data_IF_229180551490
#
_entry.id   IF_229180551490
#
_cell.length_a   1.000
_cell.length_b   1.000
_cell.length_c   1.000
_cell.angle_alpha   90.00
_cell.angle_beta   90.00
_cell.angle_gamma   90.00
#
_symmetry.space_group_name_H-M   'P 1'
#
loop_
_entity.id
_entity.type
_entity.pdbx_description
1 polymer ?
#
# COMPACT_ATOMS: atom_id res chain seq x y z
N UNK A 1 61.09 -20.65 -55.92
CA UNK A 1 60.95 -19.61 -54.82
C UNK A 1 59.71 -19.97 -53.93
N UNK A 2 59.80 -20.20 -52.66
CA UNK A 2 58.22 -20.56 -52.28
C UNK A 2 58.29 -18.85 -51.43
N UNK A 3 56.47 -18.89 -51.83
CA UNK A 3 56.29 -17.74 -50.89
C UNK A 3 55.38 -18.43 -49.98
N UNK A 4 55.82 -17.73 -48.44
CA UNK A 4 55.29 -18.52 -47.51
C UNK A 4 54.38 -16.85 -47.00
N UNK A 5 52.61 -17.15 -47.36
CA UNK A 5 51.53 -16.59 -46.92
C UNK A 5 51.30 -16.82 -45.33
N UNK A 6 51.72 -15.68 -44.66
CA UNK A 6 51.29 -15.06 -43.13
C UNK A 6 49.89 -14.90 -43.42
N UNK A 7 48.54 -15.78 -42.90
CA UNK A 7 47.33 -15.19 -42.54
C UNK A 7 47.63 -14.38 -41.47
N UNK A 8 47.12 -13.48 -41.28
CA UNK A 8 47.08 -12.23 -39.62
C UNK A 8 45.42 -12.64 -39.96
N UNK A 9 45.26 -13.18 -38.56
CA UNK A 9 44.11 -13.09 -37.66
C UNK A 9 43.41 -12.24 -37.17
N UNK A 10 43.13 -11.23 -37.77
CA UNK A 10 42.49 -10.07 -36.56
C UNK A 10 41.35 -10.57 -35.40
N UNK A 11 41.39 -10.76 -34.73
CA UNK A 11 40.56 -11.28 -33.27
C UNK A 11 39.89 -10.03 -33.31
N UNK A 12 38.25 -10.28 -33.96
CA UNK A 12 37.21 -9.04 -32.95
C UNK A 12 37.13 -9.06 -31.90
N UNK A 13 37.84 -8.24 -30.74
CA UNK A 13 37.55 -8.32 -29.61
C UNK A 13 35.93 -7.36 -29.23
N UNK A 14 34.71 -8.41 -29.56
CA UNK A 14 33.35 -7.56 -29.01
C UNK A 14 34.08 -7.47 -27.50
N UNK A 15 34.33 -6.33 -27.55
CA UNK A 15 34.08 -5.31 -25.92
C UNK A 15 32.64 -5.47 -25.83
N UNK A 16 31.88 -6.72 -24.81
CA UNK A 16 30.77 -6.25 -24.94
C UNK A 16 30.84 -5.10 -23.52
N UNK A 17 30.36 -3.97 -23.85
CA UNK A 17 29.84 -3.14 -22.71
C UNK A 17 29.15 -4.11 -21.61
N UNK A 18 29.42 -4.74 -20.61
CA UNK A 18 28.87 -5.26 -19.57
C UNK A 18 28.05 -3.72 -19.07
N UNK A 19 26.73 -3.66 -19.05
CA UNK A 19 26.12 -2.49 -18.62
C UNK A 19 26.49 -3.07 -17.22
N UNK A 20 27.17 -2.48 -15.86
CA UNK A 20 27.26 -2.37 -14.75
C UNK A 20 25.80 -2.24 -14.45
N UNK A 21 25.47 -3.50 -13.96
CA UNK A 21 24.32 -3.49 -13.28
C UNK A 21 24.17 -2.43 -11.89
N UNK A 22 24.47 -1.18 -12.02
CA UNK A 22 24.01 0.09 -10.78
C UNK A 22 22.36 -0.33 -10.31
N UNK A 23 22.59 -0.72 -9.03
CA UNK A 23 21.91 -1.45 -8.63
C UNK A 23 20.54 -0.14 -8.27
N UNK A 24 18.91 -0.51 -9.02
CA UNK A 24 18.24 0.41 -9.05
C UNK A 24 17.61 0.22 -7.52
N UNK A 25 17.54 -0.79 -7.00
CA UNK A 25 16.97 -1.32 -5.90
C UNK A 25 17.57 -0.30 -4.86
N UNK A 26 16.12 0.06 -4.41
CA UNK A 26 16.09 0.69 -2.25
C UNK A 26 15.24 -0.31 -1.46
N UNK A 27 16.21 -0.80 -0.55
CA UNK A 27 15.72 -1.62 0.25
C UNK A 27 14.14 -0.92 0.94
N UNK A 28 13.35 -1.38 1.13
CA UNK A 28 11.86 -1.12 2.07
C UNK A 28 12.66 -0.51 3.35
N UNK A 29 12.22 0.99 3.94
CA UNK A 29 13.08 1.50 4.88
C UNK A 29 12.11 0.42 6.24
N UNK A 30 12.28 0.85 7.59
CA UNK A 30 11.66 0.27 8.78
C UNK A 30 10.93 1.44 9.07
N UNK A 31 9.34 1.08 9.11
CA UNK A 31 8.77 1.80 9.14
C UNK A 31 8.62 2.52 10.18
N UNK A 32 8.24 3.90 10.15
CA UNK A 32 7.75 4.99 10.92
C UNK A 32 6.29 5.16 11.60
N UNK A 33 6.60 5.32 12.79
CA UNK A 33 5.78 5.99 13.79
C UNK A 33 5.82 7.11 14.00
N UNK A 34 3.93 8.13 14.22
CA UNK A 34 3.60 9.27 14.29
C UNK A 34 4.39 9.70 15.86
N UNK A 35 5.00 10.66 16.35
CA UNK A 35 5.13 10.72 17.51
C UNK A 35 4.16 10.70 18.45
N UNK A 36 2.64 10.95 18.51
CA UNK A 36 1.39 10.95 18.73
C UNK A 36 0.53 9.90 18.49
N UNK A 37 0.82 8.92 17.64
CA UNK A 37 0.57 7.58 17.19
C UNK A 37 1.81 6.70 16.83
N UNK A 38 2.21 6.23 18.69
CA UNK A 38 3.47 5.57 18.76
C UNK A 38 3.38 3.61 18.54
N UNK A 39 3.73 2.96 17.87
CA UNK A 39 3.56 1.38 17.83
C UNK A 39 3.75 0.88 19.20
N UNK A 40 2.68 -0.07 19.47
CA UNK A 40 2.40 -1.18 20.59
C UNK A 40 2.37 -2.19 19.60
N UNK A 41 2.87 -3.48 20.18
CA UNK A 41 1.75 -4.59 19.61
C UNK A 41 0.43 -4.54 20.26
N UNK A 42 -0.05 -4.43 21.59
CA UNK A 42 -1.69 -4.17 21.89
C UNK A 42 -2.40 -3.15 20.82
N UNK A 43 -1.56 -2.25 20.52
CA UNK A 43 -2.44 -1.34 19.52
C UNK A 43 -2.37 -1.83 18.29
N UNK A 44 -1.32 -2.53 17.52
CA UNK A 44 -1.36 -3.25 16.33
C UNK A 44 -2.86 -4.40 16.65
N UNK A 45 -3.06 -5.28 17.37
CA UNK A 45 -3.45 -5.92 17.17
C UNK A 45 -5.18 -5.45 18.14
N UNK A 46 -5.42 -4.60 18.22
CA UNK A 46 -6.96 -4.01 18.94
C UNK A 46 -6.86 -3.39 17.47
N UNK A 47 -6.08 -2.11 16.24
CA UNK A 47 -6.10 -2.07 14.96
C UNK A 47 -6.89 -3.07 14.28
N UNK A 48 -6.14 -3.91 14.68
CA UNK A 48 -6.46 -5.14 13.54
C UNK A 48 -7.92 -6.34 13.85
N UNK A 49 -7.99 -6.19 15.53
CA UNK A 49 -9.36 -6.55 15.48
C UNK A 49 -10.44 -5.41 14.99
N UNK A 50 -10.15 -4.08 15.03
CA UNK A 50 -11.40 -2.81 14.55
C UNK A 50 -11.46 -3.02 13.16
N UNK A 51 -10.26 -3.50 12.06
CA UNK A 51 -10.45 -3.13 10.87
C UNK A 51 -11.07 -4.39 10.28
N UNK A 52 -11.19 -5.09 10.84
CA UNK A 52 -12.25 -6.74 10.09
C UNK A 52 -13.32 -6.40 10.78
N UNK A 53 -13.54 -5.56 12.11
CA UNK A 53 -15.13 -5.32 12.83
C UNK A 53 -16.04 -4.94 11.89
N UNK A 54 -17.42 -5.51 11.34
CA UNK A 54 -18.17 -4.85 10.37
C UNK A 54 -18.83 -3.87 11.64
N UNK A 55 -18.87 -4.05 12.47
CA UNK A 55 -19.59 -2.57 13.89
C UNK A 55 -19.11 -1.47 13.34
N UNK A 56 -18.07 -1.24 12.81
CA UNK A 56 -17.78 0.12 12.86
C UNK A 56 -18.60 0.50 11.68
N UNK A 57 -19.65 0.28 10.93
CA UNK A 57 -20.33 0.10 9.75
C UNK A 57 -22.11 0.59 10.53
N UNK A 58 -23.05 1.75 10.19
CA UNK A 58 -24.17 1.97 10.86
C UNK A 58 -25.00 0.56 9.84
N UNK A 59 -24.63 -0.39 9.26
CA UNK A 59 -25.33 -1.34 9.28
C UNK A 59 -24.55 -2.96 9.44
N UNK A 60 -24.04 -2.25 10.52
CA UNK A 60 -23.06 -3.90 10.69
C UNK A 60 -22.65 -5.08 10.07
N UNK A 61 -22.60 -4.14 8.50
CA UNK A 61 -22.33 -5.68 7.80
C UNK A 61 -20.44 -5.21 6.84
N UNK A 62 -20.53 -4.11 6.85
CA UNK A 62 -19.23 -3.17 6.46
C UNK A 62 -18.24 -2.96 7.22
N UNK A 63 -16.97 -3.88 7.09
CA UNK A 63 -15.35 -3.84 7.86
C UNK A 63 -14.96 -3.00 7.25
N UNK A 64 -13.78 -2.45 7.31
CA UNK A 64 -12.14 -2.39 6.39
C UNK A 64 -11.82 -3.11 5.16
N UNK A 65 -12.06 -4.44 5.92
CA UNK A 65 -11.49 -5.87 5.37
C UNK A 65 -12.86 -6.37 4.15
N UNK A 66 -13.78 -5.85 3.87
CA UNK A 66 -15.14 -6.01 3.08
C UNK A 66 -14.27 -5.65 1.77
N UNK A 67 -13.64 -3.93 1.91
CA UNK A 67 -12.98 -3.38 0.69
C UNK A 67 -11.87 -3.57 0.43
N UNK A 68 -10.81 -3.67 1.60
CA UNK A 68 -9.17 -4.07 1.14
C UNK A 68 -9.36 -5.50 2.43
N UNK A 69 -9.23 -6.44 1.50
CA UNK A 69 -9.43 -7.60 2.02
C UNK A 69 -7.85 -8.58 1.44
N UNK A 70 -7.59 -8.67 2.69
CA UNK A 70 -6.45 -9.88 2.59
C UNK A 70 -5.51 -10.76 1.45
N UNK A 71 -7.69 -11.39 1.27
CA UNK A 71 -7.32 -12.57 0.13
C UNK A 71 -7.26 -12.01 -1.18
N UNK A 72 -7.41 -10.50 -1.86
CA UNK A 72 -7.22 -10.30 -2.61
C UNK A 72 -6.37 -9.14 -2.57
N UNK A 73 -5.45 -9.60 -2.20
CA UNK A 73 -3.96 -8.49 -2.11
C UNK A 73 -4.50 -6.88 -1.57
N UNK A 74 -5.23 -7.14 -0.55
CA UNK A 74 -5.80 -5.88 0.08
C UNK A 74 -6.55 -4.99 -0.38
N UNK A 75 -7.42 -5.24 -1.63
CA UNK A 75 -7.97 -4.09 -2.31
C UNK A 75 -9.79 -5.27 -2.30
N UNK A 76 -10.55 -5.07 -3.10
CA UNK A 76 -11.79 -5.42 -3.25
C UNK A 76 -11.88 -6.77 -4.61
N UNK A 77 -10.92 -6.07 -5.61
CA UNK A 77 -10.93 -7.43 -6.65
C UNK A 77 -12.28 -6.76 -8.06
N UNK A 78 -12.49 -5.75 -7.58
CA UNK A 78 -13.85 -4.87 -7.91
C UNK A 78 -12.77 -3.51 -8.94
N UNK A 79 -13.40 -3.30 -10.11
CA UNK A 79 -12.70 -2.41 -11.16
C UNK A 79 -13.27 -0.67 -10.16
N UNK A 80 -14.61 -1.02 -8.96
CA UNK A 80 -15.02 -0.04 -8.38
C UNK A 80 -15.79 -0.43 -7.35
N UNK A 81 -15.42 0.30 -6.50
CA UNK A 81 -15.78 -0.66 -4.85
C UNK A 81 -17.59 -0.37 -4.93
N UNK A 82 -17.94 -1.34 -3.73
CA UNK A 82 -19.54 -1.32 -3.54
C UNK A 82 -19.62 -0.93 -1.86
N UNK A 83 -19.95 -0.28 -1.35
CA UNK A 83 -20.25 0.37 -0.38
C UNK A 83 -22.10 -0.07 0.86
N UNK A 84 -21.89 1.18 1.52
CA UNK A 84 -23.37 0.28 1.87
C UNK A 84 -24.82 1.16 0.88
N UNK A 85 -25.59 -0.06 1.02
CA UNK A 85 -27.03 0.40 0.79
C UNK A 85 -26.52 -0.88 -0.78
N UNK A 86 -25.72 -1.38 -1.08
CA UNK A 86 -24.92 -2.43 -2.50
C UNK A 86 -24.59 -1.35 -3.65
N UNK A 87 -24.46 0.09 -3.10
CA UNK A 87 -23.70 1.01 -4.23
C UNK A 87 -22.47 0.92 -4.53
N UNK A 88 -22.65 1.34 -5.69
CA UNK A 88 -21.12 1.43 -6.40
C UNK A 88 -20.73 2.49 -6.07
N UNK A 89 -19.44 2.54 -5.70
CA UNK A 89 -18.48 3.96 -5.50
C UNK A 89 -17.93 4.17 -6.87
N UNK A 90 -17.57 5.52 -6.73
CA UNK A 90 -17.30 6.38 -7.60
C UNK A 90 -15.31 6.07 -8.37
N UNK A 91 -14.77 5.07 -7.39
CA UNK A 91 -13.12 4.62 -7.30
C UNK A 91 -13.45 3.42 -6.82
N UNK A 92 -11.85 2.66 -7.56
CA UNK A 92 -11.27 1.63 -7.03
C UNK A 92 -11.02 1.62 -5.05
N UNK A 93 -11.04 0.89 -4.79
CA UNK A 93 -10.35 0.66 -3.25
C UNK A 93 -8.82 0.49 -3.66
N UNK A 94 -7.83 1.25 -3.30
CA UNK A 94 -6.32 0.94 -3.43
C UNK A 94 -5.73 0.18 -2.46
N UNK A 95 -5.09 -0.97 -2.64
CA UNK A 95 -4.42 -1.88 -1.49
C UNK A 95 -4.02 -0.93 -0.59
N UNK A 96 -3.92 -1.96 0.54
CA UNK A 96 -3.24 -1.41 1.86
C UNK A 96 -1.82 -2.13 2.32
N UNK A 97 -1.08 -2.76 1.36
CA UNK A 97 0.14 -3.14 1.32
C UNK A 97 1.10 -1.91 1.18
N UNK A 98 1.90 -1.25 1.97
CA UNK A 98 2.62 -0.40 1.82
C UNK A 98 2.06 0.99 2.24
N UNK A 99 0.84 1.08 2.45
CA UNK A 99 0.21 2.17 2.60
C UNK A 99 1.00 3.21 3.73
N UNK A 100 1.50 2.83 4.80
CA UNK A 100 1.91 3.05 5.55
C UNK A 100 3.72 4.37 5.47
N UNK A 101 4.33 3.99 4.06
CA UNK A 101 5.02 4.24 3.37
C UNK A 101 4.28 6.01 2.98
N UNK A 102 3.33 6.29 2.51
CA UNK A 102 2.92 7.14 1.41
C UNK A 102 2.49 8.35 2.52
N UNK A 103 2.74 9.51 1.73
CA UNK A 103 3.13 11.03 2.42
C UNK A 103 1.37 11.18 2.58
N UNK A 104 0.87 11.06 1.39
CA UNK A 104 -0.85 11.19 1.17
C UNK A 104 -1.31 10.30 0.71
N UNK A 105 -2.69 10.35 1.27
CA UNK A 105 -3.93 9.36 1.26
C UNK A 105 -4.58 9.57 0.72
N UNK A 106 -5.56 8.45 -0.16
CA UNK A 106 -6.37 8.81 -1.30
C UNK A 106 -5.98 8.92 -2.43
N UNK A 107 -6.82 8.60 -3.67
CA UNK A 107 -6.54 8.48 -4.70
C UNK A 107 -6.00 10.26 -4.92
N UNK A 108 -6.60 11.30 -5.05
CA UNK A 108 -6.49 12.69 -5.10
C UNK A 108 -5.43 13.26 -3.46
N UNK A 109 -4.95 12.45 -2.74
CA UNK A 109 -4.05 13.05 -2.02
C UNK A 109 -4.63 13.92 -0.91
N UNK A 110 -6.44 13.61 -0.63
CA UNK A 110 -6.78 14.34 0.52
C UNK A 110 -6.75 14.61 1.77
N UNK A 111 -5.84 13.45 2.34
CA UNK A 111 -5.82 12.81 3.51
C UNK A 111 -4.16 13.17 3.57
N UNK A 112 -3.87 13.66 5.19
CA UNK A 112 -2.51 13.83 5.05
C UNK A 112 -1.70 12.93 6.35
N UNK A 113 -2.72 11.41 6.96
CA UNK A 113 -2.17 10.44 7.25
C UNK A 113 -3.35 9.49 7.14
N UNK A 114 -2.83 8.37 7.80
CA UNK A 114 -4.10 6.56 7.76
C UNK A 114 -4.66 7.52 8.96
N UNK A 115 -3.91 8.08 10.28
CA UNK A 115 -5.03 8.46 11.04
C UNK A 115 -6.32 9.12 10.63
N UNK A 116 -6.38 10.37 9.52
CA UNK A 116 -6.93 10.66 8.97
C UNK A 116 -7.97 10.56 8.24
N UNK A 117 -7.26 9.28 7.17
CA UNK A 117 -8.32 8.54 6.22
C UNK A 117 -8.73 7.65 6.80
N UNK A 118 -8.44 7.05 8.26
CA UNK A 118 -9.42 5.76 8.64
C UNK A 118 -10.38 6.36 9.05
N UNK A 119 -10.77 7.65 9.30
CA UNK A 119 -12.00 8.47 10.13
C UNK A 119 -12.90 8.38 8.81
N UNK A 120 -12.23 8.75 7.71
CA UNK A 120 -13.50 9.12 6.80
C UNK A 120 -14.06 7.88 6.12
N UNK A 121 -13.70 7.26 5.88
CA UNK A 121 -14.70 5.70 5.36
C UNK A 121 -15.96 5.25 6.49
N UNK A 122 -15.51 5.87 7.47
CA UNK A 122 -16.76 5.54 9.00
C UNK A 122 -17.63 6.02 8.69
N UNK A 123 -17.31 7.43 8.41
CA UNK A 123 -18.36 8.61 8.38
C UNK A 123 -19.39 8.86 6.90
N UNK A 124 -18.63 7.79 5.96
CA UNK A 124 -19.32 8.43 4.55
C UNK A 124 -20.45 7.58 3.96
N UNK A 125 -21.52 8.36 4.09
CA UNK A 125 -22.65 7.61 3.76
C UNK A 125 -22.59 6.90 2.50
N UNK A 126 -21.75 6.93 1.87
CA UNK A 126 -21.74 5.73 0.16
C UNK A 126 -20.62 4.59 0.94
N UNK A 127 -20.04 4.80 1.84
CA UNK A 127 -18.59 3.60 2.20
C UNK A 127 -19.89 3.07 3.59
N UNK A 128 -19.28 3.35 4.54
CA UNK A 128 -19.31 2.16 6.15
C UNK A 128 -21.21 3.03 6.89
N UNK A 129 -21.22 4.38 6.15
CA UNK A 129 -22.63 5.40 6.58
C UNK A 129 -22.75 5.28 8.45
N UNK A 130 -21.65 5.22 9.07
CA UNK A 130 -21.90 5.36 10.75
C UNK A 130 -21.87 6.50 11.17
N UNK A 131 -22.62 6.81 12.10
CA UNK A 131 -22.83 8.45 12.98
C UNK A 131 -21.77 7.93 13.87
N UNK A 132 -20.83 8.73 14.72
CA UNK A 132 -19.80 8.51 15.53
C UNK A 132 -20.29 8.72 16.52
N UNK A 133 -21.36 9.22 16.99
CA UNK A 133 -21.51 9.46 18.21
C UNK A 133 -22.54 8.02 18.75
N UNK A 134 -22.81 7.07 17.97
CA UNK A 134 -23.57 5.85 17.86
C UNK A 134 -22.81 5.14 17.77
N UNK A 135 -21.84 4.92 16.91
CA UNK A 135 -20.16 4.20 16.96
C UNK A 135 -19.90 4.12 18.47
N UNK A 136 -20.11 5.32 19.22
CA UNK A 136 -19.28 5.40 20.02
C UNK A 136 -19.88 5.00 21.57
N UNK A 137 -21.29 4.95 21.43
CA UNK A 137 -22.18 4.30 22.49
C UNK A 137 -22.40 2.61 22.12
N UNK A 138 -22.09 1.95 20.98
CA UNK A 138 -21.79 0.80 20.32
C UNK A 138 -20.95 0.11 20.81
N UNK A 139 -19.59 0.42 21.07
CA UNK A 139 -18.56 0.20 21.05
C UNK A 139 -18.04 0.39 23.31
N UNK A 140 -18.12 1.10 23.15
CA UNK A 140 -18.61 1.60 24.90
C UNK A 140 -19.65 0.80 25.59
N UNK A 141 -20.73 0.06 25.04
CA UNK A 141 -21.56 -0.89 25.67
C UNK A 141 -20.74 -2.38 25.69
N UNK A 142 -19.70 -2.47 24.72
CA UNK A 142 -19.14 -3.89 24.83
C UNK A 142 -17.27 -3.32 25.64
N UNK A 143 -17.83 -4.39 26.89
CA UNK A 143 -16.78 -4.28 28.20
C UNK A 143 -15.34 -4.76 27.25
N UNK A 144 -15.32 -6.13 26.75
CA UNK A 144 -13.81 -6.10 25.83
C UNK A 144 -13.49 -5.25 25.11
N UNK A 145 -14.09 -4.03 24.34
CA UNK A 145 -13.41 -2.97 23.98
C UNK A 145 -12.75 -2.07 24.78
N UNK A 146 -13.98 -1.84 25.71
CA UNK A 146 -13.59 -0.24 26.74
C UNK A 146 -11.83 -1.08 27.03
N UNK A 147 -12.20 -2.28 27.96
CA UNK A 147 -10.64 -3.04 28.78
C UNK A 147 -9.97 -3.10 27.57
N UNK A 148 -9.62 -3.17 26.40
CA UNK A 148 -8.24 -2.78 25.07
C UNK A 148 -8.30 -1.46 25.17
N UNK A 149 -9.05 -0.80 24.99
CA UNK A 149 -8.71 0.70 24.70
C UNK A 149 -7.88 1.50 26.06
N UNK A 150 -8.98 0.73 27.17
CA UNK A 150 -8.46 1.70 28.29
C UNK A 150 -6.85 1.02 28.58
N UNK A 151 -6.37 -0.47 28.04
CA UNK A 151 -4.93 -1.11 28.09
C UNK A 151 -4.16 -0.20 27.14
N UNK A 152 -4.27 0.07 26.07
CA UNK A 152 -3.79 0.47 25.06
C UNK A 152 -3.34 1.90 25.20
N UNK A 153 -4.30 2.74 25.44
CA UNK A 153 -4.46 4.39 25.52
C UNK A 153 -4.40 5.41 26.55
N UNK A 154 -5.16 4.06 28.02
CA UNK A 154 -5.53 4.61 29.12
C UNK A 154 -7.08 4.92 29.22
N UNK A 155 -7.46 5.13 30.49
CA UNK A 155 -9.28 5.33 30.93
C UNK A 155 -9.65 6.51 30.22
N UNK A 156 -11.35 5.72 29.57
CA UNK A 156 -11.73 6.93 28.86
C UNK A 156 -11.44 7.36 27.27
N UNK A 157 -10.36 6.32 26.98
CA UNK A 157 -10.05 6.02 26.11
C UNK A 157 -10.51 5.72 24.44
N UNK A 158 -11.84 5.63 24.39
CA UNK A 158 -12.60 4.76 23.80
C UNK A 158 -13.17 6.58 23.20
N UNK A 159 -12.49 6.98 21.76
CA UNK A 159 -12.86 7.98 21.04
C UNK A 159 -12.49 7.35 19.69
N UNK A 160 -13.08 8.19 18.69
CA UNK A 160 -13.02 8.38 17.35
C UNK A 160 -11.37 8.45 16.84
N UNK A 161 -11.09 9.55 17.30
CA UNK A 161 -9.02 9.52 17.49
C UNK A 161 -8.42 7.92 17.67
N UNK A 162 -8.77 7.83 18.75
CA UNK A 162 -7.80 6.47 19.19
C UNK A 162 -8.57 5.04 18.68
N UNK A 163 -9.53 4.99 17.93
CA UNK A 163 -10.30 3.94 16.74
C UNK A 163 -9.61 3.99 15.63
N UNK A 164 -9.09 5.67 15.09
CA UNK A 164 -8.47 5.72 13.55
C UNK A 164 -7.13 5.55 14.27
N UNK A 165 -6.35 5.96 15.21
CA UNK A 165 -4.85 5.83 15.54
C UNK A 165 -4.48 3.96 15.49
N UNK A 166 -5.55 3.59 15.88
CA UNK A 166 -5.38 1.70 16.30
C UNK A 166 -5.67 1.12 15.05
N UNK A 167 -6.24 1.42 13.76
CA UNK A 167 -6.36 1.00 12.75
C UNK A 167 -5.31 1.58 11.94
N UNK A 168 -5.04 2.52 11.92
CA UNK A 168 -3.51 3.30 11.30
C UNK A 168 -2.40 2.39 11.93
N UNK A 169 -2.01 2.26 12.83
CA UNK A 169 -1.15 1.46 13.62
C UNK A 169 -0.81 -0.10 13.23
N UNK A 170 -2.03 -0.62 12.69
CA UNK A 170 -2.22 -2.19 11.60
C UNK A 170 -2.14 -2.33 10.13
N UNK A 171 -2.65 -1.00 9.75
CA UNK A 171 -2.15 -0.48 8.42
C UNK A 171 -0.44 -0.73 7.76
N UNK A 172 -0.21 -0.22 9.33
CA UNK A 172 1.23 0.33 9.21
C UNK A 172 2.16 -1.30 9.64
N UNK A 173 1.55 -3.00 9.64
CA UNK A 173 2.14 -3.40 9.88
C UNK A 173 2.03 -4.34 8.66
N UNK A 174 1.23 -3.62 7.51
CA UNK A 174 0.76 -4.75 6.23
C UNK A 174 1.65 -4.08 5.32
N UNK A 175 2.78 -4.69 5.39
CA UNK A 175 4.52 -4.24 4.93
C UNK A 175 4.66 -5.34 3.93
N UNK A 176 5.00 -5.31 2.30
CA UNK A 176 5.48 -6.63 1.41
C UNK A 176 6.96 -5.91 0.89
N UNK A 177 8.29 -7.11 2.05
CA UNK A 177 9.40 -6.66 1.84
C UNK A 177 9.75 -8.05 1.43
N UNK A 178 9.59 -8.77 0.90
CA UNK A 178 9.67 -10.23 0.44
C UNK A 178 9.48 -10.90 -1.03
N UNK A 179 9.15 -10.01 -1.77
CA UNK A 179 9.08 -10.45 -3.48
C UNK A 179 10.46 -10.69 -3.92
N UNK A 180 9.80 -11.74 -5.10
CA UNK A 180 11.06 -11.67 -6.04
C UNK A 180 11.43 -10.91 -6.05
N UNK A 181 11.23 -9.26 -6.41
CA UNK A 181 12.24 -8.47 -6.66
C UNK A 181 12.92 -8.21 -5.70
N UNK A 182 12.46 -8.37 -4.71
CA UNK A 182 13.44 -7.91 -3.13
C UNK A 182 14.43 -9.07 -3.57
N UNK A 183 13.74 -10.52 -3.52
CA UNK A 183 15.27 -11.28 -3.12
C UNK A 183 16.22 -11.26 -4.25
N UNK A 184 15.68 -10.91 -5.70
CA UNK A 184 16.46 -10.95 -6.29
C UNK A 184 17.57 -9.95 -5.89
N UNK A 185 17.38 -8.79 -5.38
CA UNK A 185 18.39 -7.94 -5.16
C UNK A 185 19.15 -8.01 -4.07
N UNK A 186 18.98 -8.97 -2.88
CA UNK A 186 18.85 -9.23 -1.80
C UNK A 186 20.23 -10.30 -1.99
N UNK A 187 20.46 -11.03 -3.55
CA UNK A 187 21.63 -12.29 -3.73
C UNK A 187 20.93 -13.59 -4.36
N UNK A 188 19.45 -13.38 -4.18
CA UNK A 188 18.72 -14.18 -5.05
C UNK A 188 18.72 -14.07 -6.29
N UNK A 189 19.57 -14.40 -7.18
CA UNK A 189 19.07 -13.83 -8.98
C UNK A 189 18.04 -14.65 -9.82
N UNK A 190 17.93 -16.19 -9.03
CA UNK A 190 17.15 -16.88 -9.36
C UNK A 190 15.50 -16.61 -9.35
N UNK A 191 15.46 -15.49 -7.92
CA UNK A 191 14.14 -15.39 -7.62
C UNK A 191 13.40 -14.68 -8.62
N UNK A 192 13.79 -14.14 -9.77
CA UNK A 192 13.00 -13.06 -10.94
C UNK A 192 13.48 -14.56 -12.55
N UNK A 193 12.36 -14.37 -12.89
CA UNK A 193 12.63 -15.19 -14.77
C UNK A 193 13.60 -14.12 -15.93
N UNK A 194 14.23 -14.80 -16.38
CA UNK A 194 14.50 -14.07 -17.44
C UNK A 194 14.04 -12.99 -18.02
N UNK A 195 12.53 -13.28 -18.41
CA UNK A 195 11.62 -12.48 -18.71
C UNK A 195 11.42 -11.16 -17.82
N UNK A 196 11.26 -11.48 -16.80
CA UNK A 196 10.98 -10.49 -15.18
C UNK A 196 12.23 -9.78 -15.08
N UNK A 197 13.48 -9.86 -15.50
CA UNK A 197 14.51 -9.29 -15.55
C UNK A 197 14.76 -8.38 -16.49
N UNK A 198 14.20 -9.07 -17.80
CA UNK A 198 14.09 -7.91 -19.16
C UNK A 198 13.50 -6.53 -18.65
N UNK A 199 11.71 -7.24 -17.74
CA UNK A 199 10.86 -5.99 -17.77
C UNK A 199 11.65 -5.20 -16.48
N UNK A 200 11.94 -5.74 -15.83
CA UNK A 200 12.61 -4.73 -14.81
C UNK A 200 13.53 -3.44 -15.63
N UNK A 201 14.81 -3.92 -16.57
CA UNK A 201 15.13 -3.04 -17.26
C UNK A 201 14.91 -2.46 -18.05
N UNK A 202 13.49 -2.86 -18.65
CA UNK A 202 13.00 -1.98 -19.52
C UNK A 202 12.30 -0.76 -18.59
N UNK A 203 11.74 -1.09 -17.14
CA UNK A 203 10.75 -0.40 -16.64
C UNK A 203 11.96 1.11 -16.00
N UNK A 204 12.94 0.28 -15.62
CA UNK A 204 13.97 1.10 -15.11
C UNK A 204 14.93 2.25 -15.88
N UNK A 205 14.77 1.90 -17.39
CA UNK A 205 15.76 1.92 -18.54
C UNK A 205 14.73 2.86 -19.44
N UNK A 206 14.63 2.43 -20.56
CA UNK A 206 14.49 3.29 -21.76
C UNK A 206 12.45 3.22 -21.60
N UNK A 207 11.85 2.98 -20.91
CA UNK A 207 10.47 2.87 -20.94
C UNK A 207 10.51 3.93 -20.05
N UNK A 208 11.26 4.49 -18.93
CA UNK A 208 10.85 5.56 -18.29
C UNK A 208 10.23 5.46 -16.71
N UNK A 209 9.74 4.08 -17.03
CA UNK A 209 8.27 4.17 -15.91
C UNK A 209 8.89 4.90 -14.29
N UNK A 210 9.83 4.36 -13.96
CA UNK A 210 10.86 5.00 -12.70
C UNK A 210 10.98 6.40 -12.90
N UNK A 211 10.29 7.35 -13.89
CA UNK A 211 10.46 8.58 -13.41
C UNK A 211 9.32 8.51 -12.07
N UNK A 212 7.76 8.56 -12.33
CA UNK A 212 7.36 8.54 -11.22
C UNK A 212 7.07 7.55 -10.31
N UNK A 213 7.34 6.13 -10.98
CA UNK A 213 6.93 5.03 -9.82
C UNK A 213 8.56 4.35 -9.59
N UNK A 214 9.17 4.80 -8.25
CA UNK A 214 10.62 4.46 -8.12
C UNK A 214 10.61 4.76 -6.33
N UNK A 215 11.63 4.21 -6.46
CA UNK A 215 12.20 4.16 -5.03
C UNK A 215 11.98 2.63 -3.92
N UNK A 216 11.73 2.66 -2.83
CA UNK A 216 11.17 1.59 -2.26
C UNK A 216 10.56 1.13 -2.42
N UNK A 217 8.66 1.56 -2.72
CA UNK A 217 7.56 1.05 -2.88
C UNK A 217 6.99 2.02 -4.26
N UNK A 218 8.16 2.17 -5.46
CA UNK A 218 7.50 2.09 -6.84
C UNK A 218 6.41 3.46 -6.48
N UNK A 219 6.52 4.09 -5.73
CA UNK A 219 6.12 5.72 -6.14
C UNK A 219 6.75 6.85 -5.64
N UNK A 220 7.16 8.23 -6.64
CA UNK A 220 7.36 9.31 -6.25
C UNK A 220 6.66 10.11 -5.03
N UNK A 221 5.30 9.08 -4.45
CA UNK A 221 4.52 10.19 -4.13
C UNK A 221 3.78 11.43 -4.51
N UNK A 222 4.03 11.71 -5.72
CA UNK A 222 3.59 12.73 -6.46
C UNK A 222 2.26 12.80 -7.25
N UNK A 223 1.62 13.82 -7.94
CA UNK A 223 0.49 13.76 -9.03
C UNK A 223 0.58 13.87 -10.45
N UNK A 224 0.33 13.44 -11.05
CA UNK A 224 1.14 13.54 -12.75
C UNK A 224 -0.37 13.23 -13.60
N UNK A 225 -0.37 14.28 -14.46
CA UNK A 225 -1.31 14.48 -15.21
C UNK A 225 -0.83 13.49 -16.73
N UNK A 226 -1.07 12.57 -16.63
CA UNK A 226 -1.05 11.28 -17.34
C UNK A 226 -1.44 10.90 -18.64
N UNK A 227 -2.29 12.10 -18.93
CA UNK A 227 -3.35 12.35 -20.31
C UNK A 227 -4.15 11.37 -20.63
N UNK A 228 -4.49 10.32 -19.57
CA UNK A 228 -5.17 9.05 -20.04
C UNK A 228 -7.27 10.14 -19.62
N UNK A 229 -7.91 9.91 -20.32
CA UNK A 229 -9.08 10.34 -20.44
C UNK A 229 -10.09 9.58 -19.53
N UNK A 230 -10.67 10.38 -17.59
CA UNK A 230 -11.36 9.97 -17.11
C UNK A 230 -12.50 8.53 -17.13
N UNK A 231 -12.58 8.15 -16.41
CA UNK A 231 -13.11 6.55 -16.83
C UNK A 231 -14.77 6.42 -15.50
N UNK A 232 -15.25 6.14 -15.82
CA UNK A 232 -16.49 6.07 -14.77
C UNK A 232 -17.27 7.18 -13.88
N UNK A 233 -18.06 7.03 -12.86
CA UNK A 233 -19.35 7.97 -12.56
C UNK A 233 -19.00 9.49 -12.04
N UNK A 234 -17.19 9.50 -11.46
CA UNK A 234 -16.64 10.62 -11.13
C UNK A 234 -15.27 11.28 -12.41
N UNK A 235 -16.06 11.65 -13.90
CA UNK A 235 -15.77 11.92 -14.54
C UNK A 235 -15.89 13.71 -14.24
N UNK A 236 -15.03 14.56 -13.94
CA UNK A 236 -14.61 15.68 -14.62
C UNK A 236 -13.56 15.85 -15.95
#
# INVERSE_FOLDING_TARGET
>A
MRYLIFAVVFGVVLSSTAWTEESVYEPVPKMKHPADNKWSKEKEELGKMLYFDPRLSGSNWISCATCHNPGLGWGDGLPRTIGDGQKELGRHAPTVINSGYFKLQMWDGRKKSLEDQAKGPIGAAAEMNQDYNDLLKELKALPGYVKQFTSVFGENSLTIDNIAKAIATFERSVVSKNSPYDKYWTGNKSAMSVSAVNGMNLFFGKAKCSICHNGPVFTDNGFHNIGVKAAGPLKV
#
